data_IF_823905825754
#
_entry.id   IF_823905825754
#
_cell.length_a   1.000
_cell.length_b   1.000
_cell.length_c   1.000
_cell.angle_alpha   90.00
_cell.angle_beta   90.00
_cell.angle_gamma   90.00
#
_symmetry.space_group_name_H-M   'P 1'
#
loop_
_entity.id
_entity.type
_entity.pdbx_description
1 polymer ?
#
# COMPACT_ATOMS: atom_id res chain seq x y z
N UNK A 1 25.48 41.00 -9.17
CA UNK A 1 25.24 40.40 -9.83
C UNK A 1 23.76 39.78 -10.19
N UNK A 2 23.22 40.13 -11.01
CA UNK A 2 21.91 39.66 -11.22
C UNK A 2 21.97 38.62 -12.05
N UNK A 3 21.58 37.66 -11.52
CA UNK A 3 21.12 35.99 -11.72
C UNK A 3 20.16 36.27 -12.71
N UNK A 4 20.71 36.14 -14.00
CA UNK A 4 19.57 35.72 -15.00
C UNK A 4 18.19 34.44 -14.45
N UNK A 5 17.44 34.51 -14.12
CA UNK A 5 16.46 33.45 -14.22
C UNK A 5 15.74 33.67 -15.77
N UNK A 6 16.40 32.59 -16.53
CA UNK A 6 15.68 32.90 -17.80
C UNK A 6 14.48 31.30 -17.68
N UNK A 7 13.71 31.33 -18.56
CA UNK A 7 12.07 30.99 -18.68
C UNK A 7 12.09 29.59 -18.02
N UNK A 8 11.03 29.33 -17.65
CA UNK A 8 11.29 28.15 -16.04
C UNK A 8 11.36 26.59 -17.22
N UNK A 9 11.40 25.92 -18.83
CA UNK A 9 11.40 25.04 -19.17
C UNK A 9 12.15 24.69 -20.20
N UNK A 10 13.90 25.21 -20.01
CA UNK A 10 14.28 25.17 -21.12
C UNK A 10 15.85 24.55 -20.33
N UNK A 11 16.36 23.58 -20.74
CA UNK A 11 17.89 23.01 -20.29
C UNK A 11 19.42 23.48 -21.02
N UNK A 12 20.08 23.33 -20.11
CA UNK A 12 21.16 24.55 -20.14
C UNK A 12 21.83 24.12 -21.36
N UNK A 13 21.16 22.96 -22.22
CA UNK A 13 22.14 22.49 -23.84
C UNK A 13 20.68 23.63 -24.76
N UNK A 14 19.53 23.38 -24.76
CA UNK A 14 18.67 24.13 -25.58
C UNK A 14 18.98 25.98 -25.32
N UNK A 15 19.38 26.27 -23.75
CA UNK A 15 19.90 27.77 -23.64
C UNK A 15 20.78 28.11 -24.82
N UNK A 16 22.27 26.90 -24.83
CA UNK A 16 22.69 26.57 -25.64
C UNK A 16 23.02 26.89 -27.35
N UNK A 17 21.89 26.09 -27.32
CA UNK A 17 21.66 26.43 -29.25
C UNK A 17 20.69 27.46 -29.50
N UNK A 18 20.24 27.80 -28.63
CA UNK A 18 19.33 29.39 -28.84
C UNK A 18 19.56 30.96 -28.85
N UNK A 19 21.76 30.38 -27.97
CA UNK A 19 21.82 31.80 -28.07
C UNK A 19 23.41 31.57 -28.45
N UNK A 20 23.20 30.95 -29.49
CA UNK A 20 24.67 30.13 -29.92
C UNK A 20 26.01 29.90 -29.50
N UNK A 21 26.09 29.51 -28.05
CA UNK A 21 27.14 29.34 -26.98
C UNK A 21 26.59 28.23 -26.49
N UNK A 22 28.06 27.48 -26.08
CA UNK A 22 28.70 26.23 -25.55
C UNK A 22 27.56 25.87 -24.26
N UNK A 23 27.06 24.91 -24.43
CA UNK A 23 26.32 24.59 -22.92
C UNK A 23 27.38 25.15 -21.73
N UNK A 24 28.35 24.34 -21.69
CA UNK A 24 29.61 24.83 -20.54
C UNK A 24 29.54 26.37 -20.35
N UNK A 25 29.67 27.25 -21.50
CA UNK A 25 29.42 28.60 -21.06
C UNK A 25 28.27 29.21 -20.53
N UNK A 26 27.01 28.04 -20.55
CA UNK A 26 25.72 28.34 -19.91
C UNK A 26 25.43 28.44 -18.64
N UNK A 27 26.40 26.87 -18.91
CA UNK A 27 26.71 26.80 -17.12
C UNK A 27 27.08 27.33 -16.54
N UNK A 28 28.44 28.38 -16.79
CA UNK A 28 29.30 29.24 -16.12
C UNK A 28 29.00 30.63 -15.76
N UNK A 29 27.86 30.79 -16.91
CA UNK A 29 26.75 32.47 -16.31
C UNK A 29 25.76 32.52 -15.67
N UNK A 30 25.11 30.91 -15.36
CA UNK A 30 23.87 30.86 -14.72
C UNK A 30 24.19 29.87 -13.43
N UNK A 31 25.82 29.35 -13.20
CA UNK A 31 25.86 28.40 -11.73
C UNK A 31 25.41 27.47 -12.17
N UNK A 32 25.84 26.42 -11.50
CA UNK A 32 25.89 25.02 -10.78
C UNK A 32 24.23 24.87 -9.93
N UNK A 33 23.20 26.26 -10.78
CA UNK A 33 21.54 25.57 -10.35
C UNK A 33 21.01 24.54 -10.99
N UNK A 34 21.66 24.05 -11.97
CA UNK A 34 21.59 22.89 -12.71
C UNK A 34 21.05 21.83 -12.28
N UNK A 35 19.98 21.92 -10.79
CA UNK A 35 19.29 21.15 -10.36
C UNK A 35 17.95 21.57 -10.42
N UNK A 36 17.45 21.86 -11.22
CA UNK A 36 16.26 22.51 -12.06
C UNK A 36 15.46 20.88 -12.84
N UNK A 37 15.59 19.99 -12.46
CA UNK A 37 14.70 18.98 -12.84
C UNK A 37 13.48 19.40 -13.63
N UNK A 38 13.38 19.31 -15.41
CA UNK A 38 12.57 20.14 -15.89
C UNK A 38 10.93 19.46 -15.33
N UNK A 39 10.20 20.64 -15.52
CA UNK A 39 9.07 20.54 -15.31
C UNK A 39 8.63 18.59 -15.98
N UNK A 40 8.70 18.24 -16.94
CA UNK A 40 8.38 17.19 -17.37
C UNK A 40 9.06 15.63 -17.07
N UNK A 41 10.05 16.20 -16.88
CA UNK A 41 11.24 15.06 -15.44
C UNK A 41 10.91 14.86 -14.13
N UNK A 42 10.27 16.00 -13.82
CA UNK A 42 9.39 16.06 -12.05
C UNK A 42 8.15 15.18 -12.31
N UNK A 43 6.96 15.62 -13.67
CA UNK A 43 5.93 15.02 -13.53
C UNK A 43 5.84 13.66 -14.53
N UNK A 44 6.77 13.25 -15.04
CA UNK A 44 7.07 11.95 -15.41
C UNK A 44 7.74 10.99 -14.03
N UNK A 45 8.27 11.53 -13.14
CA UNK A 45 9.17 11.23 -11.88
C UNK A 45 7.48 10.97 -11.06
N UNK A 46 6.72 11.64 -10.86
CA UNK A 46 5.76 11.74 -10.22
C UNK A 46 5.14 10.57 -10.79
N UNK A 47 4.48 10.42 -12.04
CA UNK A 47 3.53 9.26 -12.35
C UNK A 47 4.48 7.98 -11.95
N UNK A 48 5.52 7.77 -12.31
CA UNK A 48 6.32 6.78 -12.15
C UNK A 48 6.37 6.54 -10.94
N UNK A 49 6.51 7.51 -9.91
CA UNK A 49 6.25 7.54 -8.17
C UNK A 49 4.94 7.12 -7.69
N UNK A 50 4.01 6.94 -8.67
CA UNK A 50 2.25 6.82 -8.40
C UNK A 50 1.96 5.54 -9.37
N UNK A 51 2.40 5.37 -10.30
CA UNK A 51 2.70 4.00 -10.73
C UNK A 51 2.21 2.86 -10.47
N UNK A 52 0.83 2.32 -10.31
CA UNK A 52 0.41 0.78 -10.29
C UNK A 52 1.28 -0.42 -11.41
N UNK A 53 1.79 0.28 -12.07
CA UNK A 53 2.70 -0.52 -13.63
C UNK A 53 3.76 -1.60 -12.74
N UNK A 54 4.34 -2.55 -13.04
CA UNK A 54 5.59 -2.90 -12.92
C UNK A 54 6.74 -1.78 -13.27
N UNK A 55 8.25 -2.58 -12.95
CA UNK A 55 9.50 -1.72 -12.97
C UNK A 55 9.97 -2.27 -13.97
N UNK A 56 9.68 -3.43 -14.86
CA UNK A 56 10.15 -3.75 -16.31
C UNK A 56 9.03 -3.08 -17.43
N UNK A 57 7.67 -3.30 -16.74
CA UNK A 57 6.53 -2.38 -17.77
C UNK A 57 7.42 -0.49 -17.41
N UNK A 58 6.98 -0.07 -16.83
CA UNK A 58 7.53 1.39 -16.62
C UNK A 58 8.97 1.62 -17.16
N UNK A 59 10.20 0.64 -17.00
CA UNK A 59 11.46 0.44 -17.76
C UNK A 59 10.97 0.77 -19.41
N UNK A 60 10.26 -0.04 -19.82
CA UNK A 60 9.80 -0.28 -21.42
C UNK A 60 9.38 1.51 -21.67
N UNK A 61 8.07 1.66 -20.66
CA UNK A 61 6.98 3.02 -21.47
C UNK A 61 7.83 3.94 -21.25
N UNK A 62 8.73 4.10 -20.19
CA UNK A 62 9.19 5.51 -20.41
C UNK A 62 10.97 5.47 -21.26
N UNK A 63 11.91 4.16 -21.50
CA UNK A 63 12.65 3.77 -22.40
C UNK A 63 13.81 4.31 -21.18
N UNK A 64 13.54 3.85 -19.67
CA UNK A 64 14.50 4.02 -18.85
C UNK A 64 14.81 2.88 -18.40
N UNK A 65 16.45 2.88 -17.74
CA UNK A 65 16.91 1.15 -16.98
C UNK A 65 15.41 0.66 -15.14
N UNK A 66 15.78 -0.31 -15.53
CA UNK A 66 14.88 -1.04 -14.32
C UNK A 66 15.54 -0.36 -12.79
N UNK A 67 16.98 -0.01 -12.65
CA UNK A 67 17.55 0.63 -11.62
C UNK A 67 16.97 1.95 -11.52
N UNK A 68 16.64 2.74 -12.33
CA UNK A 68 16.21 4.48 -12.44
C UNK A 68 15.11 5.02 -11.81
N UNK A 69 13.92 3.66 -12.73
CA UNK A 69 12.83 3.63 -12.01
C UNK A 69 12.71 2.97 -10.62
N UNK A 70 13.40 1.86 -9.92
CA UNK A 70 13.52 1.77 -8.73
C UNK A 70 14.06 2.83 -7.68
N UNK A 71 15.20 3.63 -8.47
CA UNK A 71 15.79 4.97 -7.86
C UNK A 71 14.42 5.68 -8.02
N UNK A 72 13.90 6.40 -8.77
CA UNK A 72 12.30 6.89 -8.55
C UNK A 72 11.48 6.47 -7.70
N UNK A 73 11.23 5.31 -7.48
CA UNK A 73 10.16 4.96 -6.50
C UNK A 73 10.55 4.31 -5.02
N UNK A 74 11.93 4.76 -4.91
CA UNK A 74 12.41 4.52 -3.57
C UNK A 74 12.14 5.22 -2.52
N UNK A 75 11.35 4.54 -1.59
CA UNK A 75 10.59 5.02 -0.87
C UNK A 75 8.79 5.12 -0.83
N UNK A 76 8.27 5.02 -1.98
CA UNK A 76 6.72 4.99 -2.15
C UNK A 76 5.78 3.75 -2.41
N UNK A 77 6.57 3.13 -3.56
CA UNK A 77 5.98 1.70 -4.17
C UNK A 77 6.59 0.28 -4.67
N UNK A 78 5.82 -0.02 -4.43
CA UNK A 78 6.38 -1.87 -5.41
C UNK A 78 7.20 -2.12 -6.05
N UNK A 79 7.66 -3.23 -5.19
CA UNK A 79 8.43 -3.91 -5.62
C UNK A 79 7.76 -5.06 -6.73
N UNK A 80 7.69 -4.96 -7.86
CA UNK A 80 6.90 -6.29 -9.11
C UNK A 80 8.54 -6.91 -9.10
N UNK A 81 8.94 -7.73 -9.02
CA UNK A 81 10.15 -8.63 -9.64
C UNK A 81 11.74 -7.85 -9.29
N UNK A 82 12.48 -8.10 -8.09
CA UNK A 82 13.81 -8.70 -8.06
C UNK A 82 14.49 -8.51 -6.51
N UNK A 83 13.94 -7.81 -6.05
CA UNK A 83 13.96 -7.98 -3.96
C UNK A 83 13.27 -8.60 -3.16
N UNK A 84 13.88 -8.48 -1.82
CA UNK A 84 12.72 -9.12 -1.03
C UNK A 84 11.64 -7.93 -0.82
N UNK A 85 10.22 -8.61 -0.62
CA UNK A 85 8.98 -7.82 -0.85
C UNK A 85 9.08 -8.03 1.11
N UNK A 86 8.81 -6.60 2.02
CA UNK A 86 8.37 -6.89 3.66
C UNK A 86 7.30 -7.81 3.30
N UNK A 87 7.56 -8.34 4.20
CA UNK A 87 6.59 -9.38 5.08
C UNK A 87 5.24 -9.22 4.86
N UNK A 88 4.35 -8.43 5.67
CA UNK A 88 3.80 -7.37 4.90
C UNK A 88 2.68 -6.77 3.66
N UNK A 89 3.93 -6.63 2.97
CA UNK A 89 3.52 -6.61 1.07
C UNK A 89 3.14 -7.81 0.54
N UNK A 90 4.18 -8.61 1.14
CA UNK A 90 3.57 -10.51 0.30
C UNK A 90 2.41 -10.42 1.01
N UNK A 91 1.57 -10.41 2.18
CA UNK A 91 0.23 -10.92 2.63
C UNK A 91 -0.85 -9.50 2.32
N UNK A 92 -0.53 -8.85 2.06
CA UNK A 92 -1.65 -7.84 1.24
C UNK A 92 -1.59 -8.27 -0.44
N UNK A 93 -0.85 -7.99 -1.05
CA UNK A 93 -1.28 -8.81 -2.58
C UNK A 93 -1.61 -9.86 -2.44
N UNK A 94 -1.08 -10.72 -1.72
CA UNK A 94 -2.16 -11.87 -1.25
C UNK A 94 -3.48 -11.82 -1.59
N UNK A 95 -3.88 -11.35 -0.31
CA UNK A 95 -5.14 -11.51 -0.16
C UNK A 95 -5.98 -10.14 -0.98
N UNK A 96 -5.14 -9.29 -1.36
CA UNK A 96 -6.06 -8.67 -2.75
C UNK A 96 -6.36 -9.88 -3.71
N UNK A 97 -5.48 -10.35 -4.42
CA UNK A 97 -5.54 -12.02 -4.97
C UNK A 97 -6.85 -12.32 -4.77
N UNK A 98 -7.02 -13.01 -3.40
CA UNK A 98 -8.18 -13.92 -2.99
C UNK A 98 -9.12 -13.32 -3.05
N UNK A 99 -9.28 -11.87 -2.68
CA UNK A 99 -10.69 -10.87 -2.75
C UNK A 99 -10.98 -11.32 -4.36
N UNK A 100 -9.91 -10.83 -6.07
CA UNK A 100 -10.69 -10.76 -6.32
C UNK A 100 -10.91 -12.80 -7.03
N UNK A 101 -10.22 -13.91 -7.04
CA UNK A 101 -10.43 -15.35 -6.63
C UNK A 101 -11.89 -15.71 -6.15
N UNK A 102 -12.26 -14.93 -4.76
CA UNK A 102 -13.68 -14.72 -4.11
C UNK A 102 -14.86 -13.61 -5.20
N UNK A 103 -14.71 -13.12 -6.18
CA UNK A 103 -15.57 -12.14 -7.43
C UNK A 103 -15.47 -10.81 -6.51
N UNK A 104 -14.48 -10.24 -5.50
CA UNK A 104 -14.60 -9.21 -5.17
C UNK A 104 -13.42 -8.30 -5.53
N UNK A 105 -14.20 -7.21 -6.34
CA UNK A 105 -13.89 -6.04 -7.32
C UNK A 105 -12.85 -5.36 -5.51
N UNK A 106 -11.17 -5.31 -6.09
CA UNK A 106 -10.12 -4.58 -4.87
C UNK A 106 -9.34 -3.42 -5.47
N UNK A 107 -8.94 -3.19 -4.94
CA UNK A 107 -8.08 -2.09 -5.19
C UNK A 107 -6.78 -1.67 -4.23
N UNK A 108 -5.58 -2.20 -4.44
CA UNK A 108 -4.28 -2.21 -3.21
C UNK A 108 -4.00 -0.64 -3.15
N UNK A 109 -4.29 -0.21 -2.24
CA UNK A 109 -3.34 1.08 -1.67
C UNK A 109 -2.23 1.74 -1.47
N UNK A 110 -1.79 2.50 -1.52
CA UNK A 110 -0.31 2.94 -1.31
C UNK A 110 0.11 2.70 -0.69
N UNK A 111 1.46 1.90 -0.26
CA UNK A 111 2.25 2.02 1.11
C UNK A 111 2.81 2.99 1.98
N UNK A 112 2.28 3.06 3.39
CA UNK A 112 1.86 4.21 4.54
C UNK A 112 -0.14 5.10 4.21
N UNK A 113 -0.99 4.07 3.22
CA UNK A 113 -2.15 4.55 3.28
C UNK A 113 -2.52 4.17 4.73
N UNK A 114 -4.06 4.93 5.00
CA UNK A 114 -4.31 4.26 6.54
C UNK A 114 -4.74 3.20 6.02
N UNK A 115 -4.95 2.31 4.83
CA UNK A 115 -5.51 1.31 4.88
C UNK A 115 -4.97 0.86 3.68
N UNK A 116 -4.82 -0.42 3.81
CA UNK A 116 -4.12 -1.48 2.62
C UNK A 116 -5.16 -1.62 1.27
N UNK A 117 -6.07 -1.93 1.13
CA UNK A 117 -6.90 -2.69 0.57
C UNK A 117 -8.23 -1.23 0.77
N UNK A 118 -9.32 -0.95 -0.59
CA UNK A 118 -10.17 -0.71 -0.79
C UNK A 118 -10.95 -1.87 -1.74
N UNK A 119 -12.25 -2.14 -1.12
CA UNK A 119 -13.07 -3.34 -1.61
C UNK A 119 -14.37 -2.88 -1.67
N UNK A 120 -14.96 -2.81 -3.10
CA UNK A 120 -16.30 -3.10 -3.60
C UNK A 120 -16.54 -1.04 -3.91
N UNK A 121 -15.04 -0.68 -3.95
CA UNK A 121 -15.25 1.51 -3.77
C UNK A 121 -15.74 1.67 -3.06
N UNK A 122 -16.23 0.96 -1.49
CA UNK A 122 -16.40 1.05 0.13
C UNK A 122 -15.82 0.76 1.19
N UNK A 123 -15.37 -0.52 0.74
CA UNK A 123 -14.95 -1.13 2.15
C UNK A 123 -13.41 -1.09 2.49
N UNK A 124 -13.17 -0.38 3.26
CA UNK A 124 -11.46 -0.06 3.89
C UNK A 124 -10.93 -1.51 4.91
N UNK A 125 -10.19 -1.98 3.73
CA UNK A 125 -9.80 -3.18 4.60
C UNK A 125 -7.68 -2.81 4.96
N UNK A 126 -8.04 -3.38 6.23
CA UNK A 126 -6.24 -3.23 6.78
C UNK A 126 -5.88 -4.85 6.74
N UNK A 127 -5.07 -4.91 6.35
CA UNK A 127 -4.20 -6.69 6.22
C UNK A 127 -3.55 -6.51 7.42
N UNK A 128 -3.41 -7.80 7.70
CA UNK A 128 -2.25 -8.29 8.97
C UNK A 128 -1.88 -9.58 8.72
N UNK A 129 -0.56 -9.83 8.47
CA UNK A 129 -0.27 -11.26 8.72
C UNK A 129 1.14 -11.43 9.61
N UNK A 130 0.12 -12.96 9.87
CA UNK A 130 1.41 -13.72 11.11
C UNK A 130 1.81 -14.43 10.49
N UNK A 131 3.48 -14.64 10.84
CA UNK A 131 4.11 -15.85 10.23
C UNK A 131 5.23 -16.67 11.46
N UNK A 132 4.57 -16.37 12.43
CA UNK A 132 5.21 -17.22 13.75
C UNK A 132 4.35 -17.01 14.85
N UNK A 133 4.40 -18.00 15.57
CA UNK A 133 3.23 -18.41 16.71
C UNK A 133 4.20 -17.47 17.80
N UNK A 134 3.86 -16.84 18.76
CA UNK A 134 4.07 -16.15 20.02
C UNK A 134 4.39 -17.43 20.98
N UNK A 135 5.66 -17.39 20.81
CA UNK A 135 5.98 -18.87 22.13
C UNK A 135 5.20 -18.47 23.59
N UNK A 136 4.78 -18.83 24.24
CA UNK A 136 4.56 -19.21 25.78
C UNK A 136 4.52 -20.47 26.05
N UNK A 137 5.39 -20.64 27.14
CA UNK A 137 5.68 -21.91 27.60
C UNK A 137 4.71 -22.79 27.76
N UNK A 138 3.55 -22.26 28.26
CA UNK A 138 2.13 -22.79 29.04
C UNK A 138 0.88 -23.60 27.73
N UNK A 139 1.33 -22.94 26.41
CA UNK A 139 0.09 -23.14 25.66
C UNK A 139 0.06 -24.28 24.76
N UNK A 140 -1.12 -24.93 25.53
CA UNK A 140 -1.71 -26.86 24.36
C UNK A 140 -1.37 -26.03 22.57
N UNK A 141 -1.98 -24.95 22.75
CA UNK A 141 -2.32 -24.31 21.27
C UNK A 141 -1.62 -23.35 20.58
N UNK A 142 -1.26 -23.11 19.45
CA UNK A 142 -0.40 -22.26 18.94
C UNK A 142 -1.10 -20.78 19.35
N UNK A 143 -0.48 -19.79 19.45
CA UNK A 143 -0.38 -18.59 20.13
C UNK A 143 -0.23 -17.43 18.63
N UNK A 144 -1.57 -17.09 18.05
CA UNK A 144 -1.42 -16.15 16.96
C UNK A 144 -1.10 -14.64 17.57
N UNK A 145 -0.18 -13.69 16.64
CA UNK A 145 -0.10 -12.34 16.96
C UNK A 145 -0.24 -11.35 15.77
N UNK A 146 -1.21 -10.42 16.06
CA UNK A 146 -1.07 -9.42 15.16
C UNK A 146 -1.68 -8.16 15.49
N UNK A 147 -0.60 -7.33 15.19
CA UNK A 147 -0.32 -5.45 15.43
C UNK A 147 -1.21 -4.47 14.86
N UNK A 148 -2.19 -4.03 15.39
CA UNK A 148 -3.15 -3.26 14.99
C UNK A 148 -2.70 -1.85 15.12
N UNK A 149 -1.54 -1.63 15.38
CA UNK A 149 -1.19 -0.01 15.24
C UNK A 149 -1.83 0.53 16.76
N UNK A 150 -0.40 1.53 17.09
CA UNK A 150 -0.50 2.29 18.54
C UNK A 150 -1.46 3.01 18.60
N UNK A 151 -2.14 3.42 17.92
CA UNK A 151 -3.69 4.27 17.12
C UNK A 151 -4.70 4.44 16.48
N UNK A 152 -5.51 3.50 17.06
CA UNK A 152 -6.85 3.32 16.23
C UNK A 152 -7.66 4.89 16.64
N UNK A 153 -7.14 6.04 16.61
CA UNK A 153 -8.19 7.32 16.58
C UNK A 153 -8.14 7.66 15.52
N UNK A 154 -9.59 7.44 15.37
CA UNK A 154 -10.88 7.18 14.24
C UNK A 154 -11.25 5.79 13.24
N UNK A 155 -11.66 5.48 12.56
CA UNK A 155 -12.35 4.69 11.92
C UNK A 155 -11.57 4.65 10.28
N UNK A 156 -10.55 4.43 10.74
CA UNK A 156 -9.71 4.25 9.09
C UNK A 156 -9.84 2.97 8.23
N UNK A 157 -10.58 2.18 8.96
CA UNK A 157 -10.55 0.78 8.34
C UNK A 157 -12.12 0.53 8.87
N UNK A 158 -12.96 -0.41 8.20
CA UNK A 158 -14.00 -1.01 8.19
C UNK A 158 -13.66 -2.04 8.53
N UNK A 159 -13.15 -3.24 8.31
CA UNK A 159 -12.58 -4.70 7.86
C UNK A 159 -11.26 -5.05 8.38
N UNK A 160 -10.93 -6.10 9.40
CA UNK A 160 -9.26 -6.32 9.39
C UNK A 160 -9.57 -7.80 8.89
N UNK A 161 -8.41 -8.06 7.84
CA UNK A 161 -8.30 -9.60 7.68
C UNK A 161 -6.86 -9.82 8.23
N UNK A 162 -7.01 -10.70 9.16
CA UNK A 162 -5.76 -11.57 9.98
C UNK A 162 -5.67 -12.40 9.16
N UNK A 163 -4.25 -12.93 8.67
CA UNK A 163 -4.04 -13.78 7.89
C UNK A 163 -2.76 -14.97 8.78
N UNK A 164 -3.07 -15.77 8.97
CA UNK A 164 -2.01 -16.97 9.32
C UNK A 164 -1.26 -17.32 8.09
N UNK A 165 0.02 -16.52 7.93
CA UNK A 165 0.69 -16.97 6.80
C UNK A 165 0.90 -18.24 5.96
N UNK A 166 1.56 -19.33 7.23
CA UNK A 166 1.50 -20.91 6.95
C UNK A 166 0.03 -21.38 6.43
N UNK A 167 -0.44 -21.60 7.27
CA UNK A 167 -1.41 -22.38 7.45
C UNK A 167 -2.34 -21.39 5.96
N UNK A 168 -2.80 -20.08 5.77
CA UNK A 168 -3.67 -19.50 4.88
C UNK A 168 -5.03 -19.36 5.25
N UNK A 169 -4.93 -19.16 6.40
CA UNK A 169 -6.34 -18.97 6.91
C UNK A 169 -6.80 -17.72 7.66
N UNK A 170 -7.68 -17.17 6.87
CA UNK A 170 -8.10 -15.83 6.93
C UNK A 170 -9.06 -15.79 7.99
N UNK A 171 -9.10 -14.51 9.23
CA UNK A 171 -10.15 -13.93 10.09
C UNK A 171 -10.48 -12.07 9.90
N UNK A 172 -11.60 -12.28 8.88
CA UNK A 172 -12.13 -11.35 8.73
C UNK A 172 -12.98 -10.40 9.57
N UNK A 173 -12.79 -9.67 10.51
CA UNK A 173 -13.13 -9.16 11.71
C UNK A 173 -13.46 -7.78 11.56
N UNK A 174 -14.64 -7.36 11.57
CA UNK A 174 -15.06 -5.78 11.56
C UNK A 174 -14.29 -4.84 12.64
N UNK A 175 -13.76 -4.07 12.69
CA UNK A 175 -13.75 -2.89 13.34
C UNK A 175 -14.43 -2.76 14.66
N UNK A 176 -15.64 -3.01 14.57
CA UNK A 176 -16.66 -2.94 15.56
C UNK A 176 -16.94 -4.62 16.56
N UNK A 177 -16.19 -4.87 16.00
CA UNK A 177 -15.79 -6.42 17.50
C UNK A 177 -14.60 -5.99 17.82
N UNK A 178 -13.54 -5.21 17.75
CA UNK A 178 -12.47 -5.13 18.61
C UNK A 178 -12.60 -3.29 19.30
N UNK A 179 -12.29 -3.51 20.72
CA UNK A 179 -12.14 -2.23 21.44
C UNK A 179 -11.15 -1.49 20.92
N UNK A 180 -12.16 0.08 21.01
CA UNK A 180 -11.28 1.35 20.47
C UNK A 180 -9.57 1.31 21.11
N UNK A 181 -9.33 0.93 22.24
CA UNK A 181 -8.21 0.83 22.82
C UNK A 181 -6.81 -0.62 22.44
N UNK A 182 -7.44 -1.38 21.54
CA UNK A 182 -7.20 -2.73 21.12
C UNK A 182 -6.06 -2.70 20.33
N UNK A 183 -5.02 -2.66 20.52
CA UNK A 183 -3.97 -2.71 20.06
C UNK A 183 -3.23 -3.34 19.09
N UNK A 184 -3.27 -5.17 19.93
CA UNK A 184 -3.13 -5.95 19.32
C UNK A 184 -4.21 -6.95 19.92
N UNK A 185 -3.89 -8.19 19.08
CA UNK A 185 -5.19 -9.33 18.27
C UNK A 185 -4.07 -10.77 18.86
N UNK A 186 -4.64 -11.37 19.66
CA UNK A 186 -4.12 -12.79 20.43
C UNK A 186 -4.85 -14.09 20.18
N UNK A 187 -4.89 -14.63 19.47
CA UNK A 187 -5.50 -15.87 19.94
C UNK A 187 -5.20 -17.37 19.22
N UNK A 188 -5.70 -18.34 19.98
CA UNK A 188 -5.08 -19.62 19.63
C UNK A 188 -5.60 -20.11 18.27
N UNK A 189 -5.04 -20.57 17.36
CA UNK A 189 -5.41 -21.17 16.26
C UNK A 189 -4.79 -22.12 15.62
N UNK A 190 -5.20 -23.69 15.18
CA UNK A 190 -6.28 -24.29 15.56
C UNK A 190 -6.21 -24.53 17.34
N UNK A 191 -7.91 -24.53 17.37
CA UNK A 191 -8.11 -24.87 19.10
C UNK A 191 -9.24 -25.61 19.10
N UNK A 192 -9.20 -26.53 19.73
CA UNK A 192 -10.62 -27.62 20.26
C UNK A 192 -11.34 -26.89 21.50
N UNK A 193 -10.95 -25.90 21.76
CA UNK A 193 -11.86 -24.97 23.33
C UNK A 193 -12.08 -23.73 22.55
N UNK A 194 -13.44 -23.49 22.81
CA UNK A 194 -14.35 -22.39 22.16
C UNK A 194 -13.69 -21.11 22.93
N UNK A 195 -13.31 -21.15 24.07
CA UNK A 195 -12.98 -20.49 24.95
C UNK A 195 -11.58 -19.29 24.63
N UNK A 196 -11.37 -20.16 24.21
CA UNK A 196 -9.53 -19.65 23.16
C UNK A 196 -9.64 -18.76 22.54
N UNK A 197 -11.12 -19.73 21.32
CA UNK A 197 -10.75 -19.56 19.84
C UNK A 197 -12.04 -17.79 19.58
N UNK A 198 -11.61 -17.04 20.26
CA UNK A 198 -12.26 -15.48 20.45
C UNK A 198 -12.58 -15.40 18.86
N UNK A 199 -11.72 -15.27 18.05
CA UNK A 199 -12.19 -14.96 16.77
C UNK A 199 -12.47 -16.14 15.42
N UNK A 200 -12.77 -17.23 16.32
CA UNK A 200 -12.90 -18.48 15.70
C UNK A 200 -14.20 -18.01 14.55
N UNK A 201 -15.16 -17.33 15.06
CA UNK A 201 -16.28 -16.53 14.40
C UNK A 201 -16.30 -15.76 13.36
N UNK A 202 -15.07 -15.64 12.72
CA UNK A 202 -14.69 -15.02 11.92
C UNK A 202 -13.50 -15.77 10.82
N UNK A 203 -13.37 -17.17 10.94
CA UNK A 203 -12.82 -17.60 10.06
C UNK A 203 -13.39 -17.73 8.93
N UNK A 204 -12.81 -17.38 7.55
CA UNK A 204 -12.71 -17.19 6.22
C UNK A 204 -14.26 -16.32 6.16
N UNK A 205 -15.07 -15.49 6.63
CA UNK A 205 -15.84 -14.71 6.74
C UNK A 205 -16.10 -13.84 5.75
N UNK A 206 -16.12 -14.06 4.70
CA UNK A 206 -15.71 -13.22 3.36
C UNK A 206 -17.12 -12.11 3.06
N UNK A 207 -18.12 -13.28 3.74
CA UNK A 207 -19.82 -12.31 3.87
C UNK A 207 -19.76 -11.03 4.51
N UNK A 208 -18.79 -10.73 5.51
CA UNK A 208 -18.44 -9.57 5.89
C UNK A 208 -18.16 -8.58 4.93
N UNK A 209 -17.29 -8.76 4.19
CA UNK A 209 -17.28 -7.91 2.81
C UNK A 209 -18.42 -7.14 1.90
N UNK A 210 -19.11 -8.62 1.27
CA UNK A 210 -20.07 -8.53 0.21
C UNK A 210 -21.44 -8.32 1.19
N UNK A 211 -21.56 -8.07 2.39
CA UNK A 211 -22.62 -7.95 3.41
C UNK A 211 -22.96 -6.52 3.78
N UNK A 212 -22.01 -6.08 3.98
CA UNK A 212 -22.27 -4.56 3.75
C UNK A 212 -22.78 -4.01 2.83
N UNK A 213 -22.91 -4.56 1.70
CA UNK A 213 -23.70 -3.58 0.90
C UNK A 213 -25.03 -4.15 0.97
N UNK A 214 -25.70 -4.56 1.38
CA UNK A 214 -26.87 -5.40 1.43
C UNK A 214 -27.87 -4.34 2.35
N UNK A 215 -26.83 -4.09 3.25
CA UNK A 215 -27.71 -3.27 4.77
C UNK A 215 -27.41 -1.91 4.60
N UNK A 216 -26.94 -1.44 4.00
CA UNK A 216 -26.87 0.75 3.31
C UNK A 216 -27.68 0.56 2.15
N UNK A 217 -27.85 0.01 1.48
CA UNK A 217 -29.29 -0.06 0.39
C UNK A 217 -30.56 -0.44 0.97
N UNK A 218 -30.83 -0.93 2.18
CA UNK A 218 -31.67 -0.80 3.01
C UNK A 218 -31.72 0.60 3.74
N UNK A 219 -30.89 1.00 4.08
CA UNK A 219 -31.12 2.52 5.19
C UNK A 219 -31.33 3.44 4.09
N UNK A 220 -31.01 3.42 2.85
CA UNK A 220 -31.20 4.78 1.74
C UNK A 220 -32.40 4.71 1.27
N UNK A 221 -33.38 3.26 0.79
CA UNK A 221 -34.75 3.38 0.82
C UNK A 221 -35.76 3.79 2.16
N UNK A 222 -35.19 4.24 3.14
CA UNK A 222 -36.11 4.24 4.65
C UNK A 222 -35.83 5.51 4.96
N UNK A 223 -35.21 6.85 3.98
CA UNK A 223 -35.54 8.28 4.44
C UNK A 223 -36.14 8.75 3.39
N UNK A 224 -37.26 9.23 4.07
CA UNK A 224 -38.42 9.57 3.50
C UNK A 224 -38.06 11.62 2.90
#
# INVERSE_FOLDING_TARGET
MMRLRFGERMSLAEIGQEFGVSRERVRQIIGNSGRVLSEAIRERNEEIENSISTTPALAKKYGLSEGHISGIRSGKYHMIAGGNARKGEIVERHVSWVLSENGIDNELMPTGHPFDILALDEIRIDVKGAFTTSKTSNCVSPLWHFHMGKNRRGKYCDVFICVIWDTKEYFIIPDSALKRSQTDIYFCWPTKRPTMGKYQKYLNRWDLITGATNDKKQSERISP
#
